data_IF_435856923152
#
_entry.id   IF_435856923152
#
_cell.length_a   1.000
_cell.length_b   1.000
_cell.length_c   1.000
_cell.angle_alpha   90.00
_cell.angle_beta   90.00
_cell.angle_gamma   90.00
#
_symmetry.space_group_name_H-M   'P 1'
#
loop_
_entity.id
_entity.type
_entity.pdbx_description
1 polymer ?
#
# COMPACT_ATOMS: atom_id res chain seq x y z
N UNK A 1 -0.81 -16.36 -63.09
CA UNK A 1 -0.25 -15.46 -62.52
C UNK A 1 -0.62 -14.26 -61.86
N UNK A 2 -0.93 -14.01 -60.95
CA UNK A 2 -1.46 -13.11 -60.54
C UNK A 2 -0.80 -12.33 -59.95
N UNK A 3 -0.34 -10.71 -60.77
CA UNK A 3 0.73 -9.75 -60.29
C UNK A 3 -0.26 -8.87 -59.17
N UNK A 4 0.32 -8.84 -58.09
CA UNK A 4 -0.15 -8.04 -56.52
C UNK A 4 -0.30 -7.01 -56.67
N UNK A 5 -1.57 -6.30 -55.91
CA UNK A 5 -1.31 -5.05 -55.81
C UNK A 5 -0.78 -4.23 -54.44
N UNK A 6 0.04 -2.84 -54.32
CA UNK A 6 1.36 -2.48 -53.68
C UNK A 6 0.51 -2.28 -51.66
N UNK A 7 1.44 -3.10 -51.41
CA UNK A 7 1.24 -2.90 -49.34
C UNK A 7 1.31 -1.61 -48.93
N UNK A 8 0.63 -0.98 -48.36
CA UNK A 8 0.28 0.53 -47.64
C UNK A 8 0.73 -0.20 -46.24
N UNK A 9 1.88 1.02 -46.32
CA UNK A 9 2.77 0.56 -45.10
C UNK A 9 1.73 1.18 -43.96
N UNK A 10 1.47 0.64 -43.18
CA UNK A 10 0.73 0.69 -41.74
C UNK A 10 1.83 1.61 -41.11
N UNK A 11 1.97 2.77 -40.84
CA UNK A 11 2.14 3.50 -39.62
C UNK A 11 1.88 2.73 -38.29
N UNK A 12 2.91 2.11 -37.34
CA UNK A 12 2.68 1.87 -35.97
C UNK A 12 1.97 2.97 -35.18
N UNK A 13 0.69 3.55 -35.25
CA UNK A 13 -0.02 4.19 -34.01
C UNK A 13 0.31 3.59 -32.59
N UNK A 14 1.65 4.01 -31.95
CA UNK A 14 1.51 3.75 -30.75
C UNK A 14 0.71 3.80 -29.75
N UNK A 15 -0.26 2.53 -29.37
CA UNK A 15 -1.50 2.24 -28.65
C UNK A 15 -1.10 3.25 -27.56
N UNK A 16 -1.54 4.15 -27.29
CA UNK A 16 -1.93 5.11 -26.44
C UNK A 16 -3.09 4.83 -25.21
N UNK A 17 -2.65 3.74 -24.29
CA UNK A 17 -3.43 3.26 -23.47
C UNK A 17 -4.91 4.05 -23.02
N UNK A 18 -5.79 3.64 -23.04
CA UNK A 18 -7.31 4.38 -22.82
C UNK A 18 -7.43 4.62 -21.27
N UNK A 19 -7.36 5.27 -21.39
CA UNK A 19 -7.66 6.53 -20.18
C UNK A 19 -9.51 6.51 -20.42
N UNK A 20 -10.10 5.67 -18.91
CA UNK A 20 -11.03 5.93 -18.59
C UNK A 20 -11.44 6.27 -17.62
N UNK A 21 -12.22 7.72 -17.42
CA UNK A 21 -12.98 8.38 -16.54
C UNK A 21 -13.52 7.27 -15.55
N UNK A 22 -13.17 7.11 -14.51
CA UNK A 22 -14.56 6.89 -13.16
C UNK A 22 -13.49 7.01 -12.09
N UNK A 23 -14.69 7.69 -11.20
CA UNK A 23 -14.75 7.29 -10.01
C UNK A 23 -13.68 7.84 -8.99
N UNK A 24 -13.24 9.65 -8.91
CA UNK A 24 -13.10 10.30 -7.80
C UNK A 24 -11.74 9.73 -6.88
N UNK A 25 -10.50 10.05 -6.83
CA UNK A 25 -9.63 10.52 -6.17
C UNK A 25 -10.05 11.24 -4.95
N UNK A 26 -10.66 11.05 -3.29
CA UNK A 26 -10.64 11.28 -2.42
C UNK A 26 -9.55 11.85 -1.53
N UNK A 27 -8.27 11.93 -1.90
CA UNK A 27 -7.20 12.37 -1.17
C UNK A 27 -7.01 13.43 -2.03
N UNK A 28 -7.43 14.10 -3.18
CA UNK A 28 -7.24 14.97 -3.65
C UNK A 28 -8.25 15.95 -3.90
N UNK A 29 -9.48 15.01 -3.42
CA UNK A 29 -10.54 16.49 -3.57
C UNK A 29 -11.38 16.13 -4.85
N UNK A 30 -11.42 15.20 -5.98
CA UNK A 30 -12.29 15.19 -6.91
C UNK A 30 -11.42 15.72 -8.01
N UNK A 31 -10.03 15.19 -8.04
CA UNK A 31 -9.48 14.87 -9.29
C UNK A 31 -9.04 13.63 -9.98
N UNK A 32 -8.93 13.63 -11.25
CA UNK A 32 -8.48 12.21 -11.75
C UNK A 32 -7.96 11.23 -11.51
N UNK A 33 -8.11 10.10 -11.45
CA UNK A 33 -7.02 8.94 -10.76
C UNK A 33 -6.22 8.88 -11.91
N UNK A 34 -4.86 8.16 -11.94
CA UNK A 34 -3.86 7.63 -13.03
C UNK A 34 -3.08 6.23 -12.39
N UNK A 35 -2.72 6.09 -13.49
CA UNK A 35 -2.46 4.40 -13.26
C UNK A 35 -1.28 4.59 -14.00
N UNK A 36 0.56 4.01 -13.37
CA UNK A 36 1.47 3.88 -14.23
C UNK A 36 2.22 2.83 -13.83
N UNK A 37 2.37 1.79 -14.94
CA UNK A 37 2.84 0.62 -14.84
C UNK A 37 4.22 0.50 -14.62
N UNK A 38 5.30 1.65 -15.51
CA UNK A 38 6.72 1.65 -14.95
C UNK A 38 6.92 2.10 -13.58
N UNK A 39 5.86 2.91 -12.64
CA UNK A 39 5.67 3.14 -11.42
C UNK A 39 5.50 2.08 -10.87
N UNK A 40 4.57 0.93 -11.21
CA UNK A 40 4.26 -0.29 -10.38
C UNK A 40 5.38 -1.29 -10.56
N UNK A 41 5.85 -1.18 -11.31
CA UNK A 41 7.29 -2.35 -11.78
C UNK A 41 8.37 -1.58 -10.52
N UNK A 42 8.50 -0.46 -10.50
CA UNK A 42 9.54 0.08 -9.67
C UNK A 42 9.26 0.42 -8.33
N UNK A 43 8.11 0.46 -7.81
CA UNK A 43 7.81 1.03 -6.26
C UNK A 43 8.05 -0.24 -5.60
N UNK A 44 6.94 -1.46 -6.32
CA UNK A 44 7.01 -2.93 -5.66
C UNK A 44 8.16 -3.78 -5.85
N UNK A 45 9.38 -3.15 -6.53
CA UNK A 45 10.20 -4.01 -6.56
C UNK A 45 11.20 -3.41 -5.49
N UNK A 46 10.75 -2.15 -4.87
CA UNK A 46 11.23 -1.64 -3.64
C UNK A 46 10.34 -2.00 -2.87
N UNK A 47 9.80 -2.79 -2.84
CA UNK A 47 9.03 -3.38 -1.62
C UNK A 47 7.98 -2.41 -1.05
N UNK A 48 7.55 -1.16 -2.06
CA UNK A 48 6.40 -1.01 -1.88
C UNK A 48 4.87 -1.83 -1.66
N UNK A 49 3.59 -1.34 -1.26
CA UNK A 49 2.36 -2.07 -1.56
C UNK A 49 2.18 -0.96 -2.63
N UNK A 50 1.58 -1.73 -3.62
CA UNK A 50 0.78 -1.28 -4.76
C UNK A 50 -0.59 -1.42 -4.15
N UNK A 51 -1.71 -0.55 -3.93
CA UNK A 51 -2.69 -0.50 -3.98
C UNK A 51 -4.05 -1.25 -5.33
N UNK A 52 -3.37 -0.70 -6.33
CA UNK A 52 -4.00 -1.28 -7.23
C UNK A 52 -4.31 -3.19 -6.87
N UNK A 53 -3.00 -4.29 -6.33
CA UNK A 53 -3.20 -5.13 -5.64
C UNK A 53 -3.97 -5.41 -4.67
N UNK A 54 -4.43 -4.76 -4.35
CA UNK A 54 -5.32 -4.91 -3.02
C UNK A 54 -6.90 -5.27 -3.46
N UNK A 55 -7.73 -5.52 -2.51
CA UNK A 55 -9.18 -5.45 -3.04
C UNK A 55 -9.75 -4.66 -2.97
N UNK A 56 -10.62 -4.01 -4.10
CA UNK A 56 -11.29 -2.77 -4.14
C UNK A 56 -10.19 -1.36 -4.67
N UNK A 57 -9.24 -1.69 -4.53
CA UNK A 57 -7.82 -0.32 -5.24
C UNK A 57 -7.90 -0.08 -6.33
N UNK A 58 -7.84 -1.53 -7.40
CA UNK A 58 -7.95 -0.88 -8.50
C UNK A 58 -8.99 -0.12 -9.09
N UNK A 59 -9.91 0.45 -8.54
CA UNK A 59 -10.90 1.37 -9.12
C UNK A 59 -10.61 2.72 -8.70
N UNK A 60 -9.26 2.87 -8.13
CA UNK A 60 -9.39 4.46 -7.42
C UNK A 60 -7.75 4.51 -7.67
N UNK A 61 -6.81 4.03 -9.28
CA UNK A 61 -5.89 4.52 -9.40
C UNK A 61 -5.19 3.80 -8.50
N UNK A 62 -3.68 4.30 -9.04
CA UNK A 62 -2.60 3.77 -8.36
C UNK A 62 -2.09 4.87 -7.12
N UNK A 63 -1.91 3.84 -5.91
CA UNK A 63 -1.30 4.25 -5.06
C UNK A 63 0.01 3.29 -4.60
N UNK A 64 1.27 4.21 -3.81
CA UNK A 64 1.87 3.17 -3.24
C UNK A 64 2.15 3.39 -1.56
N UNK A 65 1.97 2.47 -0.83
CA UNK A 65 2.13 3.08 0.16
C UNK A 65 3.44 1.74 0.90
N UNK A 66 3.73 2.87 2.04
CA UNK A 66 4.32 1.53 3.19
C UNK A 66 4.14 0.65 3.89
N UNK A 67 4.32 -0.62 4.14
CA UNK A 67 3.45 -1.18 5.23
C UNK A 67 3.38 -0.64 6.58
N UNK A 68 2.46 -0.21 7.18
CA UNK A 68 1.87 0.72 8.39
C UNK A 68 3.06 0.18 9.17
N UNK A 69 3.20 -1.44 9.69
CA UNK A 69 4.49 -1.93 10.44
C UNK A 69 5.78 -1.16 10.25
N UNK A 70 6.33 -0.48 9.18
CA UNK A 70 7.66 -0.32 8.70
C UNK A 70 7.62 1.68 8.79
N UNK A 71 6.38 1.76 9.82
CA UNK A 71 6.21 3.38 9.90
C UNK A 71 7.45 3.41 11.27
N UNK A 72 8.29 4.59 11.34
CA UNK A 72 9.36 4.51 12.46
C UNK A 72 8.81 4.09 13.51
N UNK A 73 7.35 4.40 13.95
CA UNK A 73 6.76 3.40 15.02
C UNK A 73 5.24 4.13 15.32
N UNK A 74 4.19 3.84 14.72
CA UNK A 74 3.00 4.50 14.90
C UNK A 74 2.53 5.98 15.88
N UNK A 75 3.61 6.92 15.02
CA UNK A 75 3.62 8.30 14.92
C UNK A 75 3.60 8.51 16.59
N UNK A 76 4.22 8.62 17.75
CA UNK A 76 4.69 9.15 18.73
C UNK A 76 5.92 9.57 18.39
N UNK A 77 5.38 11.56 18.65
CA UNK A 77 6.31 12.59 18.06
C UNK A 77 7.44 12.42 17.09
N UNK A 78 7.55 13.05 16.02
CA UNK A 78 7.82 13.31 15.25
C UNK A 78 7.98 14.09 13.67
N UNK A 79 8.59 14.46 12.61
CA UNK A 79 8.40 14.52 11.71
C UNK A 79 7.60 13.86 10.66
N UNK A 80 6.86 14.89 9.81
CA UNK A 80 6.32 13.71 8.87
C UNK A 80 6.81 12.74 8.06
N UNK A 81 6.09 11.65 7.85
CA UNK A 81 7.43 9.97 7.08
C UNK A 81 6.57 9.79 5.95
N UNK A 82 7.15 9.97 4.89
CA UNK A 82 6.30 9.11 3.33
C UNK A 82 5.60 8.11 3.84
N UNK A 83 4.32 8.33 3.33
CA UNK A 83 3.23 7.01 3.43
C UNK A 83 2.70 7.02 2.16
N UNK A 84 2.60 7.88 1.03
CA UNK A 84 2.16 7.47 -0.34
C UNK A 84 2.90 7.79 -1.51
N UNK A 85 2.93 7.07 -2.30
CA UNK A 85 3.49 7.94 -3.80
C UNK A 85 1.60 7.59 -4.10
N UNK A 86 1.63 8.84 -5.37
CA UNK A 86 0.25 8.57 -6.54
C UNK A 86 1.30 9.46 -7.72
N UNK A 87 0.74 8.63 -8.61
CA UNK A 87 0.79 9.16 -10.35
C UNK A 87 -0.11 10.26 -10.56
N UNK A 88 0.29 11.55 -11.28
CA UNK A 88 -0.36 12.88 -11.61
C UNK A 88 -0.16 12.87 -12.83
N UNK A 89 -1.21 13.80 -13.70
CA UNK A 89 -1.55 13.66 -14.78
C UNK A 89 0.12 14.34 -15.28
N UNK A 90 1.18 14.72 -14.86
CA UNK A 90 1.93 15.48 -15.31
C UNK A 90 3.32 14.69 -14.52
N UNK A 91 3.17 13.63 -14.07
CA UNK A 91 4.43 13.13 -12.74
C UNK A 91 3.52 12.63 -11.85
N UNK A 92 4.62 12.36 -10.89
CA UNK A 92 4.44 12.13 -9.46
C UNK A 92 4.06 12.73 -8.42
N UNK A 93 3.40 12.50 -7.29
CA UNK A 93 3.68 13.08 -5.81
C UNK A 93 3.95 12.12 -4.66
N UNK A 94 4.91 12.11 -3.73
CA UNK A 94 4.94 11.69 -2.49
C UNK A 94 4.39 12.66 -1.26
N UNK A 95 3.65 11.84 -0.35
CA UNK A 95 2.93 12.39 0.22
C UNK A 95 3.84 11.85 1.75
N UNK A 96 4.33 12.87 3.24
CA UNK A 96 4.54 12.40 4.07
C UNK A 96 3.63 12.95 5.23
N UNK A 97 3.28 11.75 5.65
CA UNK A 97 2.03 12.01 6.56
C UNK A 97 2.74 12.56 8.13
N UNK A 98 1.87 12.98 8.68
CA UNK A 98 1.77 13.41 10.41
C UNK A 98 1.30 12.42 11.21
N UNK A 99 1.85 11.91 12.63
CA UNK A 99 1.42 11.06 13.57
C UNK A 99 -0.52 11.03 13.50
N UNK A 100 -1.48 12.15 12.96
CA UNK A 100 -2.34 12.35 12.88
C UNK A 100 -3.35 12.00 11.49
N UNK A 101 -2.57 11.40 11.00
CA UNK A 101 -2.68 11.25 9.20
C UNK A 101 -2.85 11.88 8.94
N UNK A 102 -2.73 13.06 9.11
CA UNK A 102 -2.38 14.43 8.25
C UNK A 102 -1.41 14.58 7.51
N UNK A 103 -1.91 15.31 6.24
CA UNK A 103 -0.48 15.73 5.04
C UNK A 103 -0.44 17.01 5.22
N UNK A 104 0.48 17.59 5.59
CA UNK A 104 0.72 19.59 5.52
C UNK A 104 1.28 19.71 4.41
N UNK A 105 0.90 20.23 4.16
CA UNK A 105 1.14 21.15 2.43
C UNK A 105 2.66 21.03 1.90
N UNK A 106 3.44 21.53 2.68
CA UNK A 106 5.00 21.54 2.80
C UNK A 106 5.41 20.39 3.05
N UNK A 107 4.60 19.27 3.13
CA UNK A 107 5.07 17.56 3.14
C UNK A 107 5.26 16.81 1.73
N UNK A 108 4.22 17.63 0.77
CA UNK A 108 4.07 17.31 -0.03
C UNK A 108 5.23 17.41 -1.31
N UNK A 109 6.14 16.31 -1.94
CA UNK A 109 6.60 16.71 -3.22
C UNK A 109 6.47 16.12 -5.01
N UNK A 110 6.42 16.99 -5.26
CA UNK A 110 5.98 16.51 -6.98
C UNK A 110 7.11 16.66 -7.81
N UNK A 111 7.12 15.43 -8.55
CA UNK A 111 8.27 15.18 -9.84
C UNK A 111 7.68 14.77 -11.09
N UNK A 112 8.30 15.91 -11.66
CA UNK A 112 7.44 16.13 -13.28
C UNK A 112 7.79 15.01 -13.89
N UNK A 113 8.48 13.58 -13.84
CA UNK A 113 8.97 12.40 -13.88
C UNK A 113 9.37 11.34 -13.33
N UNK A 114 9.29 10.00 -13.81
CA UNK A 114 9.57 8.96 -12.95
C UNK A 114 11.06 9.19 -12.75
N UNK A 115 12.13 9.74 -13.64
CA UNK A 115 13.15 9.59 -13.51
C UNK A 115 13.39 10.75 -12.06
N UNK A 116 12.82 11.93 -12.13
CA UNK A 116 13.00 12.39 -10.91
C UNK A 116 12.75 11.90 -9.33
N UNK A 117 11.12 11.29 -9.69
CA UNK A 117 10.99 10.55 -8.70
C UNK A 117 12.02 9.13 -7.42
N UNK A 118 12.36 9.13 -9.05
CA UNK A 118 14.18 7.57 -9.04
C UNK A 118 15.19 8.28 -7.86
N UNK A 119 15.24 9.43 -8.41
CA UNK A 119 16.49 10.46 -7.51
C UNK A 119 16.40 10.65 -6.02
N UNK A 120 15.09 10.36 -5.99
CA UNK A 120 14.78 11.44 -4.30
C UNK A 120 14.46 9.69 -3.47
N UNK A 121 13.84 8.68 -4.19
CA UNK A 121 13.22 7.47 -3.62
C UNK A 121 14.54 6.52 -2.59
N UNK A 122 16.00 7.29 -2.74
CA UNK A 122 16.67 6.87 -1.16
C UNK A 122 16.69 7.64 -0.23
N UNK A 123 16.04 8.83 -0.41
CA UNK A 123 15.30 10.24 0.92
C UNK A 123 14.62 9.86 1.17
N UNK A 124 13.56 9.49 0.55
CA UNK A 124 12.41 8.31 0.95
C UNK A 124 12.32 7.32 2.01
N UNK A 125 12.94 6.38 1.14
CA UNK A 125 12.76 5.25 1.97
C UNK A 125 13.95 5.16 3.22
N UNK A 126 14.95 6.14 3.69
CA UNK A 126 15.72 6.50 4.89
C UNK A 126 14.65 6.43 5.79
N UNK A 127 13.40 7.15 5.95
CA UNK A 127 13.15 6.96 6.78
C UNK A 127 12.04 5.64 7.35
N UNK A 128 12.32 4.68 6.36
CA UNK A 128 11.29 3.13 6.61
C UNK A 128 12.30 2.67 7.64
N UNK A 129 11.68 1.89 8.32
CA UNK A 129 12.33 1.26 9.83
C UNK A 129 12.69 -0.08 8.73
N UNK A 130 14.04 -0.47 9.00
CA UNK A 130 14.63 -1.20 8.74
C UNK A 130 13.77 -2.70 8.93
N UNK A 131 14.07 -3.92 8.12
CA UNK A 131 13.28 -4.45 7.92
C UNK A 131 13.75 -5.36 8.94
N UNK A 132 12.56 -6.56 10.06
CA UNK A 132 12.92 -7.02 11.14
C UNK A 132 13.25 -6.14 12.34
N UNK A 133 13.33 -4.66 11.89
CA UNK A 133 13.49 -4.14 13.00
C UNK A 133 11.57 -3.27 13.36
N UNK A 134 11.17 -3.54 14.44
CA UNK A 134 9.72 -3.60 14.31
C UNK A 134 9.54 -2.42 15.79
N UNK A 135 8.98 -1.77 15.74
CA UNK A 135 8.41 -0.99 17.12
C UNK A 135 6.61 -0.96 17.09
N UNK A 136 6.37 -1.73 18.63
CA UNK A 136 4.86 -1.52 18.77
C UNK A 136 4.04 -0.68 19.57
N UNK A 137 3.15 -0.39 19.62
CA UNK A 137 2.91 1.09 20.41
C UNK A 137 2.85 0.36 21.79
N UNK A 138 3.25 1.54 22.43
CA UNK A 138 3.03 1.48 24.13
C UNK A 138 3.11 0.01 24.75
N UNK A 139 4.36 -0.60 23.94
CA UNK A 139 5.11 -1.54 24.25
C UNK A 139 4.30 -3.21 23.70
N UNK A 140 3.50 -3.24 22.69
CA UNK A 140 3.27 -4.01 22.16
C UNK A 140 1.87 -4.83 23.47
N UNK A 141 1.31 -6.06 22.31
CA UNK A 141 -0.25 -6.43 23.21
C UNK A 141 0.53 -6.92 24.28
N UNK A 142 -0.19 -6.61 25.55
CA UNK A 142 -0.26 -7.81 26.75
C UNK A 142 -0.30 -8.75 26.70
N UNK A 143 0.61 -9.29 27.91
CA UNK A 143 0.56 -11.29 27.95
C UNK A 143 -0.98 -11.67 27.96
N UNK A 144 -1.76 -10.89 28.23
CA UNK A 144 -3.46 -11.69 28.24
C UNK A 144 -3.66 -11.28 27.07
N UNK A 145 -3.46 -10.19 26.07
CA UNK A 145 -4.04 -9.87 24.99
C UNK A 145 -4.06 -10.69 23.97
N UNK A 146 -5.13 -10.45 23.09
CA UNK A 146 -5.79 -11.36 21.97
C UNK A 146 -6.12 -10.37 20.96
N UNK A 147 -5.81 -11.26 19.51
CA UNK A 147 -5.88 -10.92 18.52
C UNK A 147 -7.73 -10.21 18.09
N UNK A 148 -7.82 -11.07 18.86
CA UNK A 148 -9.67 -11.09 19.25
C UNK A 148 -9.58 -9.26 19.79
N UNK A 149 -8.85 -9.22 21.16
CA UNK A 149 -9.22 -8.11 21.32
C UNK A 149 -8.92 -6.90 20.81
N UNK A 150 -7.79 -6.89 19.94
CA UNK A 150 -7.39 -5.74 19.11
C UNK A 150 -7.82 -5.74 17.85
N UNK A 151 -8.94 -6.46 16.83
CA UNK A 151 -9.90 -6.24 15.99
C UNK A 151 -11.01 -5.25 16.88
N UNK A 152 -11.42 -5.83 18.25
CA UNK A 152 -12.81 -5.31 18.46
C UNK A 152 -12.44 -3.85 19.53
N UNK A 153 -11.04 -3.38 19.58
CA UNK A 153 -10.93 -2.12 20.28
C UNK A 153 -10.53 -1.51 19.24
N UNK A 154 -9.55 -0.98 18.32
CA UNK A 154 -8.59 0.00 17.88
C UNK A 154 -9.44 0.33 16.25
N UNK A 155 -9.75 1.00 16.38
CA UNK A 155 -10.49 1.90 15.36
C UNK A 155 -9.99 2.08 14.19
N UNK A 156 -9.05 2.62 14.65
CA UNK A 156 -8.04 3.37 13.11
C UNK A 156 -7.51 1.71 12.06
N UNK A 157 -8.02 1.89 10.98
CA UNK A 157 -7.31 0.24 10.16
C UNK A 157 -6.19 0.06 9.82
N UNK A 158 -5.18 1.40 9.50
CA UNK A 158 -3.80 0.97 9.51
C UNK A 158 -3.12 0.85 10.98
N UNK A 159 -3.60 1.36 12.13
CA UNK A 159 -3.20 0.76 13.82
C UNK A 159 -3.18 -0.72 13.54
N UNK A 160 -4.39 -1.32 13.54
CA UNK A 160 -5.48 -2.40 13.56
C UNK A 160 -4.24 -3.29 12.63
N UNK A 161 -3.92 -3.10 11.30
CA UNK A 161 -2.79 -3.93 10.60
C UNK A 161 -1.67 -4.07 10.82
N UNK A 162 -1.07 -3.41 11.34
CA UNK A 162 0.15 -2.94 12.39
C UNK A 162 0.46 -3.64 13.45
N UNK A 163 -0.72 -3.61 14.56
CA UNK A 163 -0.71 -4.43 15.09
C UNK A 163 -0.53 -6.23 15.42
N UNK A 164 -1.73 -6.73 13.97
CA UNK A 164 -2.04 -7.46 14.15
C UNK A 164 -0.51 -8.50 13.02
N UNK A 165 0.27 -7.35 12.38
CA UNK A 165 1.31 -7.67 11.81
C UNK A 165 2.37 -8.44 12.64
N UNK A 166 2.67 -7.62 14.19
CA UNK A 166 3.60 -7.43 14.99
C UNK A 166 3.14 -8.57 16.09
N UNK A 167 1.77 -8.75 16.48
CA UNK A 167 1.48 -9.46 17.05
C UNK A 167 2.04 -11.09 17.45
N UNK A 168 2.49 -11.37 18.74
CA UNK A 168 3.51 -12.30 19.16
C UNK A 168 2.43 -13.48 19.52
N UNK A 169 1.72 -14.15 18.09
CA UNK A 169 0.94 -15.11 17.46
C UNK A 169 1.91 -16.41 18.23
N UNK A 170 0.73 -17.25 18.59
CA UNK A 170 1.24 -18.54 19.73
C UNK A 170 0.96 -19.56 18.19
N UNK A 171 1.99 -21.17 18.00
CA UNK A 171 1.81 -22.08 16.75
C UNK A 171 0.56 -23.17 17.55
N UNK A 172 0.28 -22.91 18.24
CA UNK A 172 -0.82 -24.18 18.61
C UNK A 172 -2.10 -23.02 18.77
N UNK A 173 -3.16 -23.80 18.19
CA UNK A 173 -4.64 -23.07 18.08
C UNK A 173 -5.01 -22.72 19.29
N UNK A 174 -5.43 -21.53 19.56
CA UNK A 174 -6.15 -20.96 20.69
C UNK A 174 -6.23 -19.52 21.18
N UNK A 175 -6.52 -18.73 21.90
CA UNK A 175 -6.92 -17.14 21.52
C UNK A 175 -5.76 -16.16 21.15
N UNK A 176 -4.57 -17.26 21.34
CA UNK A 176 -3.49 -16.27 20.32
C UNK A 176 -2.72 -16.75 19.38
N UNK A 177 -3.89 -17.76 19.02
CA UNK A 177 -3.21 -18.21 17.38
C UNK A 177 -3.83 -17.17 16.08
N UNK A 178 -2.79 -17.31 15.37
CA UNK A 178 -3.19 -16.79 13.99
C UNK A 178 -4.46 -16.49 13.39
N UNK A 179 -5.53 -18.19 13.96
CA UNK A 179 -6.61 -18.69 13.03
C UNK A 179 -7.36 -17.53 13.93
N UNK A 180 -7.41 -16.90 15.20
CA UNK A 180 -8.60 -15.80 15.10
C UNK A 180 -8.55 -14.89 14.23
N UNK A 181 -7.29 -14.56 13.21
CA UNK A 181 -7.56 -13.22 12.20
C UNK A 181 -7.80 -13.85 11.49
N UNK A 182 -7.94 -14.96 10.41
CA UNK A 182 -8.31 -15.76 9.88
C UNK A 182 -10.04 -16.36 10.02
N UNK A 183 -10.39 -16.04 11.48
CA UNK A 183 -11.84 -16.44 11.83
C UNK A 183 -12.89 -15.04 11.77
N UNK A 184 -11.55 -14.04 12.33
CA UNK A 184 -12.30 -12.33 12.18
C UNK A 184 -12.84 -12.16 10.83
N UNK A 185 -11.82 -11.92 10.11
CA UNK A 185 -11.89 -12.11 8.19
C UNK A 185 -13.54 -13.18 7.63
N UNK A 186 -12.78 -13.93 8.22
CA UNK A 186 -14.56 -14.94 7.58
C UNK A 186 -15.96 -14.59 7.96
N UNK A 187 -15.61 -13.85 9.61
CA UNK A 187 -16.60 -13.40 10.09
C UNK A 187 -16.92 -11.78 9.79
N UNK A 188 -16.44 -11.14 8.53
CA UNK A 188 -16.26 -9.80 8.35
C UNK A 188 -16.09 -8.65 9.21
N UNK A 189 -15.38 -9.42 10.57
CA UNK A 189 -15.12 -8.46 11.10
C UNK A 189 -13.49 -7.40 11.51
N UNK A 190 -13.15 -8.32 10.10
CA UNK A 190 -11.84 -7.88 9.26
C UNK A 190 -12.03 -7.02 7.75
N UNK A 191 -11.95 -5.94 7.37
CA UNK A 191 -12.00 -5.55 6.44
C UNK A 191 -11.16 -6.98 5.30
N UNK A 192 -11.24 -6.88 3.72
CA UNK A 192 -10.33 -8.02 2.76
C UNK A 192 -8.88 -7.15 3.00
N UNK A 193 -8.72 -5.76 2.84
CA UNK A 193 -8.05 -5.01 2.79
C UNK A 193 -7.15 -4.99 3.96
N UNK A 194 -7.46 -5.36 5.11
CA UNK A 194 -6.79 -5.46 6.84
C UNK A 194 -6.24 -6.52 6.88
N UNK A 195 -6.79 -7.69 6.29
CA UNK A 195 -6.62 -9.11 6.24
C UNK A 195 -5.31 -9.19 5.21
N UNK A 196 -5.94 -9.01 4.21
CA UNK A 196 -4.32 -9.20 3.10
C UNK A 196 -3.36 -8.56 3.11
N UNK A 197 -3.34 -7.62 3.82
CA UNK A 197 -2.21 -6.48 4.59
C UNK A 197 -1.61 -7.02 5.84
N UNK A 198 -2.68 -7.78 6.92
CA UNK A 198 -1.04 -8.64 7.95
C UNK A 198 -0.73 -9.79 7.17
N UNK A 199 -1.54 -10.57 6.27
CA UNK A 199 -0.84 -11.78 5.26
C UNK A 199 0.71 -11.10 4.95
N UNK A 200 0.35 -10.33 4.11
CA UNK A 200 1.76 -9.26 3.21
C UNK A 200 2.64 -9.11 4.47
N UNK A 201 2.66 -8.16 5.03
CA UNK A 201 3.58 -7.90 6.69
C UNK A 201 3.93 -8.91 7.12
N UNK A 202 3.38 -10.21 7.34
CA UNK A 202 3.99 -11.23 8.31
C UNK A 202 4.56 -12.23 6.82
N UNK A 203 4.40 -12.14 5.92
CA UNK A 203 5.57 -12.92 4.61
C UNK A 203 4.44 -14.45 4.81
N UNK A 204 3.03 -13.73 4.66
CA UNK A 204 2.57 -15.38 4.41
C UNK A 204 1.48 -14.92 3.37
N UNK A 205 1.31 -16.23 2.64
CA UNK A 205 1.02 -16.36 1.44
C UNK A 205 -0.76 -16.50 1.47
N UNK A 206 -1.53 -15.63 1.33
CA UNK A 206 -2.83 -15.69 1.41
C UNK A 206 -3.69 -17.40 0.93
N UNK A 207 -4.45 -17.91 1.69
CA UNK A 207 -5.69 -18.65 1.52
C UNK A 207 -5.70 -19.00 -0.05
N UNK A 208 -5.55 -19.85 -1.07
CA UNK A 208 -5.53 -20.17 -1.89
C UNK A 208 -4.77 -19.63 -3.04
N UNK A 209 -3.91 -18.92 -2.96
CA UNK A 209 -2.48 -18.04 -3.72
C UNK A 209 -2.03 -19.12 -4.62
N UNK A 210 -1.74 -20.72 -3.88
CA UNK A 210 -1.06 -21.54 -4.01
C UNK A 210 -1.81 -22.23 -5.58
N UNK A 211 -2.47 -22.11 -6.17
CA UNK A 211 -3.89 -22.54 -7.14
C UNK A 211 -3.61 -22.51 -8.53
#
# INVERSE_FOLDING_TARGET
>A
MPKSKPRKKAVAKKKQARRAEHETNRIFGNTESFTSDEGEALLTSRGWISERNQPGGALDGDAWYWMPSQLPAYLEEGEPVPTSVFPLETGFVSQLATPDGSVPPEAQTEYGSLEELVADLDRLEAYRVPEGTWTVLGGGPGPEETPDDLIDTIAEEWELIAELIHFPYTAESGPRSFENVVQAHAESRLTDYAYQSVLAGRGLSAPGADS
#
